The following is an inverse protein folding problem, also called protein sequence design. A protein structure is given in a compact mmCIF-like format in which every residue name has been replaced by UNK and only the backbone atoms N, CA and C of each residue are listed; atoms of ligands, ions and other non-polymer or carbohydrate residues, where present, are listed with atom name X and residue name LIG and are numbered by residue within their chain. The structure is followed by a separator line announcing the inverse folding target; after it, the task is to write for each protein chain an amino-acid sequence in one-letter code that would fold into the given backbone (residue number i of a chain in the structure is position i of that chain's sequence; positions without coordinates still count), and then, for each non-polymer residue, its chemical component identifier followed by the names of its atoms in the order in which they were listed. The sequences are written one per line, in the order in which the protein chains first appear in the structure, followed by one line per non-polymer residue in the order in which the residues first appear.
data_IF_993715949245
#
_entry.id   IF_993715949245
#
_cell.length_a   1.000
_cell.length_b   1.000
_cell.length_c   1.000
_cell.angle_alpha   90.00
_cell.angle_beta   90.00
_cell.angle_gamma   90.00
#
_symmetry.space_group_name_H-M   'P 1'
#
loop_
_entity.id
_entity.type
_entity.pdbx_description
1 polymer ?
#
# COMPACT_ATOMS: atom_id res chain seq x y z
N UNK A 1 -29.43 37.38 -12.54
CA UNK A 1 -29.49 37.03 -10.98
C UNK A 1 -28.92 36.26 -10.79
N UNK A 2 -28.19 37.42 -9.52
CA UNK A 2 -26.80 36.82 -8.36
C UNK A 2 -27.33 36.00 -7.76
N UNK A 3 -26.58 35.05 -7.35
CA UNK A 3 -27.10 34.10 -6.50
C UNK A 3 -25.99 33.96 -4.92
N UNK A 4 -26.83 34.20 -3.93
CA UNK A 4 -26.36 34.98 -2.98
C UNK A 4 -26.01 33.59 -2.35
N UNK A 5 -24.62 33.62 -2.36
CA UNK A 5 -24.00 32.36 -1.07
C UNK A 5 -24.27 32.62 0.15
N UNK A 6 -25.12 31.94 0.88
CA UNK A 6 -25.28 32.31 2.29
C UNK A 6 -24.08 31.09 3.11
N UNK A 7 -23.30 31.85 3.73
CA UNK A 7 -22.25 30.42 4.23
C UNK A 7 -22.86 30.61 5.68
N UNK A 8 -24.10 29.74 6.01
CA UNK A 8 -24.16 29.19 7.07
C UNK A 8 -22.94 28.27 8.00
N UNK A 9 -22.16 28.63 8.79
CA UNK A 9 -21.32 27.97 10.08
C UNK A 9 -22.44 27.83 11.02
N UNK A 10 -22.53 26.67 11.17
CA UNK A 10 -23.64 26.06 12.63
C UNK A 10 -22.39 25.53 13.48
N UNK A 11 -22.94 26.31 15.14
CA UNK A 11 -21.69 26.02 15.90
C UNK A 11 -22.08 24.60 16.57
N UNK A 12 -20.74 23.52 16.87
CA UNK A 12 -20.95 22.75 17.23
C UNK A 12 -20.97 22.93 19.12
N UNK A 13 -22.15 22.02 19.82
CA UNK A 13 -21.83 21.99 21.18
C UNK A 13 -20.69 20.62 21.29
N UNK A 14 -19.98 21.03 22.62
CA UNK A 14 -19.04 20.48 23.71
C UNK A 14 -19.03 19.31 23.40
N UNK A 15 -17.57 18.70 23.35
CA UNK A 15 -16.88 17.53 24.26
C UNK A 15 -17.32 18.06 25.78
N UNK A 16 -17.48 16.75 26.85
CA UNK A 16 -17.51 16.75 27.90
C UNK A 16 -19.10 17.07 28.63
N UNK A 17 -20.29 15.97 27.98
CA UNK A 17 -21.12 16.02 29.09
C UNK A 17 -21.55 14.54 28.28
N UNK A 18 -21.71 13.04 28.04
CA UNK A 18 -22.41 12.48 29.32
C UNK A 18 -21.91 11.31 30.08
N UNK A 19 -20.58 11.17 30.68
CA UNK A 19 -20.36 9.86 32.02
C UNK A 19 -21.44 9.80 32.73
N UNK A 20 -22.69 9.01 32.71
CA UNK A 20 -22.92 8.90 34.35
C UNK A 20 -24.24 7.54 33.90
N UNK A 21 -23.96 6.87 34.45
CA UNK A 21 -24.56 5.41 35.25
C UNK A 21 -25.70 4.49 34.62
N UNK A 22 -25.39 3.28 34.35
CA UNK A 22 -25.93 2.02 34.08
C UNK A 22 -25.00 0.86 35.26
N UNK A 23 -25.05 0.86 36.29
CA UNK A 23 -24.63 -0.05 37.00
C UNK A 23 -25.52 -1.15 37.66
N UNK A 24 -25.86 -1.96 36.87
CA UNK A 24 -26.91 -3.24 36.86
C UNK A 24 -26.31 -4.71 37.38
N UNK A 25 -26.08 -5.13 38.86
CA UNK A 25 -25.50 -6.39 38.89
C UNK A 25 -26.63 -7.73 39.02
N UNK A 26 -26.58 -8.54 38.07
CA UNK A 26 -27.23 -9.75 38.41
C UNK A 26 -26.58 -10.98 37.63
N UNK A 27 -26.23 -11.78 38.47
CA UNK A 27 -25.77 -13.15 38.36
C UNK A 27 -26.25 -13.76 37.60
N UNK A 28 -25.69 -14.86 36.87
CA UNK A 28 -25.61 -15.85 36.26
C UNK A 28 -24.76 -17.18 36.14
N UNK A 29 -24.03 -17.48 36.50
CA UNK A 29 -23.10 -18.94 36.18
C UNK A 29 -24.06 -19.66 35.30
N UNK A 30 -23.21 -19.47 34.08
CA UNK A 30 -23.64 -21.00 32.93
C UNK A 30 -22.04 -21.42 32.75
N UNK A 31 -21.86 -22.33 33.89
CA UNK A 31 -20.46 -22.95 33.74
C UNK A 31 -21.17 -24.48 32.86
N UNK A 32 -21.32 -24.56 31.11
CA UNK A 32 -21.31 -26.00 30.73
C UNK A 32 -20.94 -25.75 29.58
N UNK A 33 -19.48 -26.02 28.85
CA UNK A 33 -19.11 -26.24 27.50
C UNK A 33 -17.82 -26.16 27.22
N UNK A 34 -17.09 -26.72 27.44
CA UNK A 34 -16.03 -26.83 26.61
C UNK A 34 -14.57 -26.21 26.42
N UNK A 35 -13.45 -26.69 27.63
CA UNK A 35 -12.19 -26.33 27.24
C UNK A 35 -11.43 -26.14 25.87
N UNK A 36 -11.94 -25.42 24.53
CA UNK A 36 -11.22 -25.30 23.08
C UNK A 36 -10.98 -24.42 22.86
N UNK A 37 -12.49 -23.70 23.29
CA UNK A 37 -12.75 -22.10 23.17
C UNK A 37 -11.57 -20.42 22.52
N UNK A 38 -10.97 -20.75 24.06
CA UNK A 38 -9.97 -19.48 24.03
C UNK A 38 -8.76 -20.08 23.24
N UNK A 39 -8.34 -21.19 23.26
CA UNK A 39 -6.99 -21.61 22.46
C UNK A 39 -7.64 -20.99 20.90
N UNK A 40 -8.64 -21.72 20.41
CA UNK A 40 -9.19 -21.74 19.39
C UNK A 40 -9.39 -20.15 18.79
N UNK A 41 -9.60 -19.23 19.81
CA UNK A 41 -10.30 -18.31 19.75
C UNK A 41 -8.51 -17.03 19.62
N UNK A 42 -7.72 -17.32 20.09
CA UNK A 42 -6.34 -16.52 20.57
C UNK A 42 -5.42 -17.10 18.95
N UNK A 43 -5.36 -18.48 18.43
CA UNK A 43 -4.86 -18.90 17.14
C UNK A 43 -5.30 -18.12 16.50
N UNK A 44 -6.92 -18.40 16.04
CA UNK A 44 -7.55 -16.94 15.25
C UNK A 44 -7.04 -15.76 15.33
N UNK A 45 -6.94 -15.05 15.71
CA UNK A 45 -6.62 -13.66 16.27
C UNK A 45 -5.25 -13.49 15.84
N UNK A 46 -4.44 -14.48 16.47
CA UNK A 46 -2.86 -14.71 16.09
C UNK A 46 -2.75 -15.10 14.47
N UNK A 47 -3.43 -15.92 13.55
CA UNK A 47 -3.27 -16.16 12.26
C UNK A 47 -3.64 -14.35 11.23
N UNK A 48 -4.86 -14.14 11.79
CA UNK A 48 -5.45 -12.57 11.16
C UNK A 48 -4.15 -11.13 11.55
N UNK A 49 -3.38 -11.07 12.89
CA UNK A 49 -2.59 -10.63 12.83
C UNK A 49 -1.08 -10.97 12.09
N UNK A 50 -0.97 -12.42 11.94
CA UNK A 50 0.14 -12.73 10.98
C UNK A 50 -0.52 -12.71 9.32
N UNK A 51 -1.30 -12.75 8.89
CA UNK A 51 -1.93 -12.23 8.04
C UNK A 51 -1.63 -10.87 7.31
N UNK A 52 -2.11 -10.15 8.72
CA UNK A 52 -2.26 -8.42 8.45
C UNK A 52 -0.64 -7.74 7.96
N UNK A 53 0.20 -8.39 9.21
CA UNK A 53 1.55 -8.15 8.82
C UNK A 53 2.31 -8.32 7.32
N UNK A 54 2.13 -9.53 7.08
CA UNK A 54 2.49 -10.54 5.69
C UNK A 54 1.75 -9.24 4.32
N UNK A 55 0.54 -9.04 4.60
CA UNK A 55 0.22 -7.95 3.77
C UNK A 55 0.35 -6.74 3.83
N UNK A 56 1.18 -6.12 5.15
CA UNK A 56 2.05 -4.42 4.87
C UNK A 56 3.22 -5.14 4.70
N UNK A 57 4.30 -6.46 4.95
CA UNK A 57 4.95 -6.45 4.52
C UNK A 57 5.29 -6.14 2.57
N UNK A 58 4.20 -7.05 1.85
CA UNK A 58 4.21 -6.44 0.96
C UNK A 58 4.02 -5.82 0.22
N UNK A 59 2.77 -4.66 0.65
CA UNK A 59 2.32 -3.64 0.39
C UNK A 59 3.98 -2.21 0.63
N UNK A 60 5.08 -2.91 1.68
CA UNK A 60 5.90 -2.08 1.59
C UNK A 60 6.80 -2.61 0.46
N UNK A 61 7.32 -3.75 0.24
CA UNK A 61 7.77 -3.70 -1.04
C UNK A 61 7.69 -3.75 -2.76
N UNK A 62 5.86 -3.59 -2.17
CA UNK A 62 5.92 -2.82 -3.34
C UNK A 62 6.34 -1.34 -3.49
N UNK A 63 5.81 -0.64 -2.34
CA UNK A 63 6.39 0.64 -2.14
C UNK A 63 7.61 1.04 -2.50
N UNK A 64 8.91 -0.05 -1.98
CA UNK A 64 10.20 0.42 -2.28
C UNK A 64 10.82 0.39 -4.20
N UNK A 65 9.61 -0.38 -4.56
CA UNK A 65 9.80 -1.05 -6.21
C UNK A 65 9.37 0.35 -6.69
N UNK A 66 8.33 1.40 -6.37
CA UNK A 66 8.11 2.88 -6.73
C UNK A 66 8.91 3.20 -6.53
N UNK A 67 9.94 3.70 -4.96
CA UNK A 67 11.15 4.32 -4.95
C UNK A 67 12.21 3.99 -5.65
N UNK A 68 12.45 2.69 -5.97
CA UNK A 68 13.71 2.42 -7.21
C UNK A 68 13.33 2.76 -8.08
N UNK A 69 11.98 2.74 -8.54
CA UNK A 69 11.85 3.35 -10.37
C UNK A 69 12.05 4.12 -10.66
N UNK A 70 11.03 5.53 -9.25
CA UNK A 70 11.42 6.66 -9.03
C UNK A 70 12.99 6.90 -9.46
N UNK A 71 13.65 6.60 -8.13
CA UNK A 71 15.32 6.84 -8.33
C UNK A 71 16.17 6.75 -9.82
N UNK A 72 15.53 5.74 -9.92
CA UNK A 72 16.27 5.03 -11.28
C UNK A 72 15.98 6.02 -12.82
N UNK A 73 14.43 6.81 -12.74
CA UNK A 73 14.24 7.32 -13.57
C UNK A 73 12.86 8.60 -13.20
N UNK A 74 13.96 9.49 -13.04
CA UNK A 74 13.30 10.99 -12.51
C UNK A 74 12.78 11.73 -13.02
N UNK A 75 12.57 11.47 -14.65
CA UNK A 75 11.15 11.96 -15.07
C UNK A 75 10.05 11.26 -14.77
N UNK A 76 10.10 10.53 -14.26
CA UNK A 76 8.63 9.46 -13.94
C UNK A 76 8.33 10.22 -12.98
N UNK A 77 9.31 10.30 -11.92
CA UNK A 77 9.00 10.71 -10.48
C UNK A 77 7.44 11.68 -9.91
N UNK A 78 7.42 12.27 -11.06
CA UNK A 78 6.21 13.22 -10.70
C UNK A 78 4.72 12.57 -11.02
N UNK A 79 4.79 12.04 -12.15
CA UNK A 79 3.96 10.74 -12.41
C UNK A 79 3.62 9.47 -11.78
N UNK A 80 4.57 9.13 -10.63
CA UNK A 80 4.58 8.09 -10.43
C UNK A 80 4.24 8.49 -8.39
N UNK A 81 3.97 10.10 -7.94
CA UNK A 81 4.09 10.28 -6.79
C UNK A 81 2.76 9.97 -6.34
N UNK A 82 1.49 10.00 -6.16
CA UNK A 82 0.65 9.65 -6.37
C UNK A 82 -0.13 8.41 -6.17
N UNK A 83 0.45 7.54 -6.82
CA UNK A 83 0.62 5.90 -6.74
C UNK A 83 1.81 5.39 -5.42
N UNK A 84 2.54 5.72 -5.66
CA UNK A 84 3.41 5.93 -4.25
C UNK A 84 2.79 6.49 -2.93
N UNK A 85 1.83 7.39 -2.95
CA UNK A 85 1.62 7.61 -1.57
C UNK A 85 0.75 7.07 -1.41
N UNK A 86 -0.71 6.81 -2.17
CA UNK A 86 -1.68 5.37 -1.92
C UNK A 86 -1.09 4.40 -1.72
N UNK A 87 0.37 3.90 -1.82
CA UNK A 87 0.32 2.34 -1.57
C UNK A 87 1.18 2.76 -0.09
N UNK A 88 1.68 4.02 0.44
CA UNK A 88 2.53 4.12 1.55
C UNK A 88 1.13 3.80 2.65
N UNK A 89 -0.28 4.95 2.03
CA UNK A 89 -1.40 4.32 2.91
C UNK A 89 -1.85 2.96 3.10
N UNK A 90 -1.56 2.18 2.08
CA UNK A 90 -1.77 0.68 2.33
C UNK A 90 -1.07 0.14 3.33
N UNK A 91 0.18 0.23 3.35
CA UNK A 91 1.01 -0.14 4.15
C UNK A 91 0.45 0.36 5.51
N UNK A 92 0.29 1.69 5.96
CA UNK A 92 -0.05 2.16 7.26
C UNK A 92 -1.93 1.21 7.59
N UNK A 93 -2.98 1.36 6.33
CA UNK A 93 -4.25 0.46 6.92
C UNK A 93 -3.36 -0.79 7.35
N UNK A 94 -2.72 -1.62 7.08
CA UNK A 94 -2.42 -2.66 7.66
C UNK A 94 -2.15 -2.77 9.00
N UNK A 95 -1.38 -1.57 9.44
CA UNK A 95 -0.75 -1.28 10.58
C UNK A 95 0.68 -1.11 10.35
N UNK A 96 1.51 -1.38 9.17
CA UNK A 96 2.83 -1.03 8.84
C UNK A 96 3.31 0.15 8.82
N UNK A 97 4.51 0.62 8.82
CA UNK A 97 5.06 2.00 9.24
C UNK A 97 6.08 2.20 7.37
N UNK A 98 4.95 3.11 6.72
CA UNK A 98 6.15 2.84 5.64
C UNK A 98 7.23 3.89 5.58
N UNK A 99 8.41 3.23 5.01
CA UNK A 99 9.48 4.03 4.46
C UNK A 99 9.36 5.61 4.49
N UNK A 100 10.01 6.59 4.85
CA UNK A 100 10.27 7.95 4.78
C UNK A 100 10.23 7.94 2.93
N UNK A 101 9.70 9.11 2.23
CA UNK A 101 9.97 8.97 1.01
C UNK A 101 11.37 9.73 0.75
N UNK A 102 11.86 8.97 -0.51
CA UNK A 102 13.51 9.55 -0.47
C UNK A 102 13.80 11.05 -0.60
N UNK A 103 14.87 11.90 -0.56
CA UNK A 103 14.78 13.36 -0.62
C UNK A 103 14.89 13.97 -1.82
N UNK A 104 15.31 13.25 -3.34
CA UNK A 104 14.82 13.20 -4.23
C UNK A 104 13.63 13.30 -4.95
N UNK A 105 12.16 12.70 -4.60
CA UNK A 105 11.07 12.65 -4.76
C UNK A 105 9.95 13.89 -3.62
N UNK A 106 10.61 14.46 -2.85
CA UNK A 106 9.98 15.70 -2.00
C UNK A 106 10.20 17.18 -2.62
N UNK A 107 10.99 17.43 -3.63
CA UNK A 107 11.46 18.94 -3.54
C UNK A 107 11.59 19.14 -5.11
N UNK A 108 10.47 19.52 -5.98
CA UNK A 108 10.34 20.16 -7.14
C UNK A 108 11.60 21.63 -6.71
N UNK A 109 13.20 21.22 -6.67
CA UNK A 109 13.88 22.42 -6.47
C UNK A 109 14.96 22.08 -7.37
N UNK A 110 15.54 22.81 -8.61
CA UNK A 110 16.27 22.44 -9.79
C UNK A 110 17.47 21.93 -9.60
N UNK A 111 18.38 21.13 -9.99
CA UNK A 111 19.58 20.72 -9.57
C UNK A 111 20.24 21.33 -10.05
N UNK A 112 21.86 21.92 -9.40
CA UNK A 112 22.83 22.44 -10.25
C UNK A 112 23.28 22.09 -11.19
N UNK A 113 24.17 22.05 -12.45
CA UNK A 113 24.48 21.48 -13.79
C UNK A 113 25.86 20.88 -13.30
N UNK A 114 25.79 19.94 -13.81
CA UNK A 114 26.64 18.72 -13.74
C UNK A 114 27.12 17.93 -15.23
N UNK A 115 28.43 17.87 -15.21
CA UNK A 115 29.00 18.09 -17.13
C UNK A 115 29.32 17.02 -17.01
N UNK A 116 28.75 16.40 -18.69
CA UNK A 116 28.82 15.18 -19.14
C UNK A 116 30.32 14.91 -20.27
N UNK A 117 30.66 13.93 -19.70
CA UNK A 117 31.93 13.57 -20.58
C UNK A 117 31.70 11.57 -20.72
N UNK A 118 31.27 11.10 -21.29
CA UNK A 118 31.74 9.51 -21.94
C UNK A 118 32.21 8.50 -21.54
N UNK A 119 32.05 7.39 -22.33
CA UNK A 119 30.90 7.01 -23.23
C UNK A 119 30.02 5.73 -23.30
N UNK A 120 29.65 5.41 -24.31
CA UNK A 120 28.70 4.20 -24.67
C UNK A 120 29.50 3.26 -25.32
N UNK A 121 28.84 2.02 -24.66
CA UNK A 121 29.32 0.60 -25.56
C UNK A 121 29.13 -0.76 -25.21
N UNK A 122 28.24 -1.90 -25.22
CA UNK A 122 27.97 -2.82 -25.26
C UNK A 122 26.89 -3.40 -25.84
N UNK A 123 26.59 -3.90 -26.80
CA UNK A 123 24.87 -4.81 -26.71
C UNK A 123 25.35 -6.49 -26.37
N UNK A 124 23.68 -6.84 -26.19
CA UNK A 124 23.46 -8.29 -25.57
C UNK A 124 24.12 -9.36 -26.08
N UNK A 125 23.22 -10.63 -25.61
CA UNK A 125 22.51 -11.11 -26.11
C UNK A 125 21.78 -11.93 -24.84
N UNK A 126 20.42 -12.08 -25.34
CA UNK A 126 19.12 -12.79 -24.37
C UNK A 126 19.13 -14.38 -24.13
N UNK A 127 18.64 -14.41 -23.47
CA UNK A 127 18.34 -15.95 -23.07
C UNK A 127 19.02 -16.54 -22.04
N UNK A 128 18.01 -16.62 -20.67
CA UNK A 128 18.08 -18.01 -19.97
C UNK A 128 16.57 -17.43 -18.83
N UNK A 129 15.93 -18.54 -18.92
CA UNK A 129 14.61 -18.79 -17.92
C UNK A 129 15.65 -19.05 -16.19
N UNK A 130 14.84 -17.70 -15.54
CA UNK A 130 15.40 -17.93 -14.36
C UNK A 130 13.88 -17.29 -13.63
N UNK A 131 13.71 -18.06 -12.20
CA UNK A 131 12.80 -17.90 -11.35
C UNK A 131 13.14 -16.19 -10.84
N UNK A 132 12.02 -15.66 -10.33
CA UNK A 132 12.60 -14.24 -9.70
C UNK A 132 13.03 -14.13 -8.10
N UNK A 133 14.32 -14.72 -7.68
CA UNK A 133 14.74 -14.01 -6.45
C UNK A 133 15.29 -12.37 -6.25
N UNK A 134 15.21 -12.21 -5.39
CA UNK A 134 15.04 -10.25 -4.68
C UNK A 134 15.57 -9.30 -5.25
N UNK A 135 15.18 -8.44 -6.01
CA UNK A 135 15.55 -7.39 -6.42
C UNK A 135 16.01 -7.18 -7.78
N UNK A 136 15.27 -7.94 -8.82
CA UNK A 136 15.36 -7.99 -10.28
C UNK A 136 15.91 -6.07 -10.09
N UNK A 137 17.09 -6.15 -11.19
CA UNK A 137 17.40 -4.19 -11.37
C UNK A 137 16.01 -3.80 -11.93
N UNK A 138 15.69 -2.18 -11.48
CA UNK A 138 15.06 -1.38 -12.33
C UNK A 138 15.31 -1.26 -13.70
N UNK A 139 14.70 -2.00 -14.69
CA UNK A 139 15.20 -1.60 -16.22
C UNK A 139 15.52 -0.59 -16.47
N UNK A 140 16.54 -0.15 -17.42
CA UNK A 140 16.86 0.99 -18.35
C UNK A 140 16.41 1.65 -18.80
N UNK A 141 14.81 0.59 -19.55
CA UNK A 141 14.12 1.70 -20.56
C UNK A 141 12.86 2.08 -19.54
N UNK A 142 12.13 2.84 -19.88
CA UNK A 142 11.26 3.87 -19.27
C UNK A 142 10.17 2.74 -18.70
N UNK A 143 9.44 2.35 -20.61
CA UNK A 143 8.71 2.32 -20.62
C UNK A 143 8.64 0.18 -20.19
N UNK A 144 9.85 -0.18 -20.10
CA UNK A 144 10.11 -1.39 -19.28
C UNK A 144 9.91 -1.17 -17.67
N UNK A 145 10.62 -0.29 -17.01
CA UNK A 145 10.44 -0.17 -15.45
C UNK A 145 8.76 -0.26 -15.47
N UNK A 146 8.14 0.52 -16.48
CA UNK A 146 6.90 0.46 -16.20
C UNK A 146 5.94 -0.44 -15.92
N UNK A 147 6.23 -1.20 -17.35
CA UNK A 147 5.61 -2.85 -17.56
C UNK A 147 6.16 -3.48 -16.07
N UNK A 148 7.55 -3.14 -15.80
CA UNK A 148 7.74 -4.37 -14.46
C UNK A 148 7.05 -4.08 -13.09
N UNK A 149 6.99 -2.57 -12.70
CA UNK A 149 6.07 -2.12 -11.87
C UNK A 149 4.84 -2.54 -11.72
N UNK A 150 4.22 -2.40 -13.16
CA UNK A 150 2.88 -2.83 -13.91
C UNK A 150 2.55 -4.72 -13.45
N UNK A 151 3.56 -5.12 -13.40
CA UNK A 151 3.12 -6.54 -13.36
C UNK A 151 3.50 -6.82 -11.67
N UNK A 152 4.71 -6.54 -11.10
CA UNK A 152 4.59 -6.35 -9.74
C UNK A 152 3.32 -5.60 -8.78
N UNK A 153 2.69 -4.48 -9.06
CA UNK A 153 1.44 -4.62 -8.93
C UNK A 153 0.44 -5.54 -8.75
N UNK A 154 0.04 -6.05 -10.14
CA UNK A 154 -0.31 -7.13 -10.43
C UNK A 154 -0.35 -8.37 -9.37
N UNK A 155 0.87 -8.69 -9.59
CA UNK A 155 1.21 -9.94 -8.20
C UNK A 155 0.60 -9.22 -7.18
N UNK A 156 1.11 -8.25 -6.49
CA UNK A 156 0.91 -8.56 -5.10
C UNK A 156 -0.93 -8.09 -4.88
N UNK A 157 -1.81 -7.42 -6.00
CA UNK A 157 -3.11 -7.77 -5.89
C UNK A 157 -3.38 -9.64 -6.04
N UNK A 158 -3.12 -10.63 -6.52
CA UNK A 158 -3.13 -11.28 -6.80
C UNK A 158 -2.73 -12.11 -6.07
N UNK A 159 -1.63 -12.11 -4.68
CA UNK A 159 -1.41 -12.46 -3.26
C UNK A 159 -2.67 -11.92 -2.49
N UNK A 160 -3.10 -10.83 -2.54
CA UNK A 160 -3.62 -10.18 -1.66
C UNK A 160 -5.44 -10.75 -2.17
N UNK A 161 -5.89 -11.28 -3.16
CA UNK A 161 -6.72 -12.10 -3.47
C UNK A 161 -6.36 -13.24 -3.00
N UNK A 162 -5.40 -14.04 -3.04
CA UNK A 162 -5.25 -15.72 -2.32
C UNK A 162 -5.32 -15.11 -0.86
N UNK A 163 -5.21 -14.44 0.03
CA UNK A 163 -5.35 -14.47 0.98
C UNK A 163 -6.71 -14.34 1.41
N UNK A 164 -7.82 -14.11 0.90
CA UNK A 164 -9.24 -13.93 0.86
C UNK A 164 -9.56 -15.02 1.49
N UNK A 165 -9.78 -16.07 1.10
CA UNK A 165 -10.05 -17.45 1.24
C UNK A 165 -10.01 -17.70 2.57
N UNK A 166 -8.93 -17.07 3.51
CA UNK A 166 -8.93 -17.54 4.97
C UNK A 166 -8.61 -16.38 5.83
N UNK A 167 -9.33 -14.92 4.95
CA UNK A 167 -9.52 -13.82 5.71
C UNK A 167 -10.80 -13.64 6.34
N UNK A 168 -10.32 -13.21 8.14
CA UNK A 168 -12.04 -13.03 8.67
C UNK A 168 -12.68 -11.59 8.14
N UNK A 169 -14.03 -11.52 8.05
CA UNK A 169 -14.47 -10.33 7.93
C UNK A 169 -14.08 -9.29 7.37
N UNK A 170 -13.41 -7.70 8.46
CA UNK A 170 -13.02 -6.86 8.15
C UNK A 170 -11.94 -6.72 7.51
N UNK A 171 -10.94 -7.96 7.48
CA UNK A 171 -9.28 -8.08 7.17
C UNK A 171 -9.92 -8.18 5.37
N UNK A 172 -10.59 -9.23 5.05
CA UNK A 172 -11.47 -9.86 4.03
C UNK A 172 -11.49 -8.45 3.08
N UNK A 173 -12.31 -7.23 3.81
CA UNK A 173 -12.84 -5.97 3.16
C UNK A 173 -11.64 -5.01 2.72
N UNK A 174 -11.16 -4.88 3.59
CA UNK A 174 -9.45 -4.30 3.76
C UNK A 174 -8.57 -5.05 2.41
N UNK A 175 -8.25 -6.31 2.69
CA UNK A 175 -7.40 -6.75 1.44
C UNK A 175 -7.96 -6.82 0.13
N UNK A 176 -9.54 -6.99 0.15
CA UNK A 176 -10.31 -6.76 -1.43
C UNK A 176 -10.26 -5.20 -2.08
N UNK A 177 -10.45 -4.19 -0.92
CA UNK A 177 -10.26 -3.21 -1.47
C UNK A 177 -8.64 -2.67 -2.08
N UNK A 178 -7.90 -3.08 -1.24
CA UNK A 178 -6.43 -2.94 -1.55
C UNK A 178 -6.24 -3.34 -2.86
N UNK A 179 -6.59 -4.91 -2.81
CA UNK A 179 -6.09 -5.55 -3.83
C UNK A 179 -6.91 -5.18 -5.09
N UNK A 180 -7.63 -4.49 -5.21
CA UNK A 180 -8.64 -3.34 -6.53
C UNK A 180 -7.51 -2.34 -6.65
N UNK A 181 -7.12 -1.77 -5.85
CA UNK A 181 -6.67 -0.60 -5.93
C UNK A 181 -4.98 -0.87 -6.16
N UNK A 182 -4.51 -1.99 -6.25
CA UNK A 182 -3.23 -2.20 -6.56
C UNK A 182 -3.39 -2.94 -8.44
N UNK A 183 -4.97 -3.39 -8.59
CA UNK A 183 -4.96 -3.54 -9.81
C UNK A 183 -5.23 -2.66 -10.75
N UNK A 184 -5.39 -1.60 -10.67
CA UNK A 184 -6.05 -0.39 -10.93
C UNK A 184 -5.25 0.32 -11.05
N UNK A 185 -4.16 0.56 -9.86
CA UNK A 185 -2.39 1.20 -10.51
C UNK A 185 -1.36 0.20 -11.59
N UNK A 186 -1.73 -1.43 -11.67
CA UNK A 186 -1.53 -1.74 -12.93
C UNK A 186 -1.41 -1.54 -14.02
N UNK A 187 -3.21 -0.95 -14.64
CA UNK A 187 -3.56 -0.76 -15.98
C UNK A 187 -2.85 0.46 -16.07
N UNK A 188 -3.25 2.25 -14.69
CA UNK A 188 -2.78 3.05 -15.21
C UNK A 188 -1.13 3.40 -15.66
N UNK A 189 -0.17 2.04 -14.82
CA UNK A 189 1.00 2.22 -14.93
C UNK A 189 1.69 2.39 -16.23
N UNK A 190 1.18 1.78 -16.88
CA UNK A 190 1.40 1.86 -18.51
C UNK A 190 0.99 3.37 -19.22
N UNK A 191 0.38 3.47 -18.98
CA UNK A 191 -0.41 4.86 -19.51
C UNK A 191 0.28 6.24 -19.44
N UNK A 192 1.31 6.16 -18.22
CA UNK A 192 2.60 6.86 -17.70
C UNK A 192 3.75 7.41 -19.21
N UNK A 193 3.54 6.54 -20.11
CA UNK A 193 4.62 6.43 -21.04
C UNK A 193 3.83 7.61 -22.26
N UNK A 194 2.44 7.64 -22.27
CA UNK A 194 1.59 8.22 -23.05
C UNK A 194 2.32 9.82 -23.23
#
# INVERSE_FOLDING_TARGET
MPIVVEHRADPGPGRRSVLAAAVGTATAAVLLGGCAGDGAGTAERSAAAAMRRRAADGAAALLERYDATGRAHPALAAGLAPLRAQTAQHVEAFGGVPAAPPPALSAGSAPAPQDPSAPAGASAPAGASAEPGPAAAVPGDRGEALRALASAASRQSDAFLADLTEAPGDLARLLASVAAACAAHATLLPELTA
#
